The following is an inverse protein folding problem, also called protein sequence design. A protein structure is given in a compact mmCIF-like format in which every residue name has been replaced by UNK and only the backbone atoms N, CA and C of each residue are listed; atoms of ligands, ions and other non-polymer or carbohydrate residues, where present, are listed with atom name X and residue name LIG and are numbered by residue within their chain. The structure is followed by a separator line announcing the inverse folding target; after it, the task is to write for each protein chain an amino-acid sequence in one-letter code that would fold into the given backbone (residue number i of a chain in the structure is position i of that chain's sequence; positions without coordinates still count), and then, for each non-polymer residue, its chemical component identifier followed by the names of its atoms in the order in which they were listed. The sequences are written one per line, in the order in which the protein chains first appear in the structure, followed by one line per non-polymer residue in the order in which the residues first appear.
data_IF_902987855403
#
_entry.id   IF_902987855403
#
_cell.length_a   1.000
_cell.length_b   1.000
_cell.length_c   1.000
_cell.angle_alpha   90.00
_cell.angle_beta   90.00
_cell.angle_gamma   90.00
#
_symmetry.space_group_name_H-M   'P 1'
#
loop_
_entity.id
_entity.type
_entity.pdbx_description
1 polymer ?
#
# COMPACT_ATOMS: atom_id res chain seq x y z
N UNK A 1 9.54 -27.09 9.69
CA UNK A 1 9.92 -27.54 8.46
C UNK A 1 11.11 -26.25 8.40
N UNK A 2 12.76 -26.76 8.29
CA UNK A 2 13.16 -25.38 8.03
C UNK A 2 13.41 -24.77 6.82
N UNK A 3 12.80 -23.33 6.10
CA UNK A 3 12.67 -23.93 4.87
C UNK A 3 13.80 -23.10 4.23
N UNK A 4 13.76 -23.49 2.81
CA UNK A 4 15.04 -22.34 2.03
C UNK A 4 14.83 -21.08 2.33
N UNK A 5 15.90 -20.61 2.66
CA UNK A 5 16.05 -19.11 2.60
C UNK A 5 16.26 -18.28 1.47
N UNK A 6 16.04 -17.86 0.68
CA UNK A 6 16.36 -17.06 -0.72
C UNK A 6 17.50 -15.66 0.36
N UNK A 7 18.64 -16.05 0.24
CA UNK A 7 19.31 -14.89 1.16
C UNK A 7 20.73 -15.55 1.71
N UNK A 8 21.79 -14.56 1.96
CA UNK A 8 23.08 -14.55 2.41
C UNK A 8 23.27 -14.83 4.05
N UNK A 9 22.11 -14.06 4.81
CA UNK A 9 21.74 -13.92 6.13
C UNK A 9 22.85 -12.67 6.58
N UNK A 10 23.44 -12.12 5.69
CA UNK A 10 23.96 -10.51 5.86
C UNK A 10 23.53 -9.92 6.83
N UNK A 11 24.04 -9.11 7.59
CA UNK A 11 23.74 -8.17 8.39
C UNK A 11 23.09 -6.87 7.38
N UNK A 12 23.41 -6.76 6.16
CA UNK A 12 22.69 -5.82 5.24
C UNK A 12 22.33 -5.98 4.43
N UNK A 13 21.54 -7.50 4.32
CA UNK A 13 20.33 -8.20 3.51
C UNK A 13 21.10 -8.25 2.31
N UNK A 14 19.93 -8.63 1.69
CA UNK A 14 19.91 -9.33 0.20
C UNK A 14 18.99 -8.37 -0.84
N UNK A 15 20.04 -7.60 -1.92
CA UNK A 15 18.86 -7.02 -2.72
C UNK A 15 18.26 -7.81 -3.77
N UNK A 16 17.14 -7.93 -4.08
CA UNK A 16 16.51 -8.70 -4.94
C UNK A 16 15.90 -7.32 -6.08
N UNK A 17 16.59 -6.91 -7.26
CA UNK A 17 16.37 -5.86 -8.53
C UNK A 17 16.62 -4.61 -7.45
N UNK A 18 17.89 -4.87 -8.56
CA UNK A 18 18.82 -3.26 -8.28
C UNK A 18 18.31 -2.08 -8.65
N UNK A 19 17.36 -1.98 -9.49
CA UNK A 19 17.55 -1.35 -10.37
C UNK A 19 15.90 -1.43 -10.77
N UNK A 20 15.04 0.24 -11.41
CA UNK A 20 13.83 0.06 -11.45
C UNK A 20 13.34 -0.25 -13.31
N UNK A 21 14.78 -0.59 -13.91
CA UNK A 21 14.41 -1.84 -14.75
C UNK A 21 14.72 -2.98 -14.67
N UNK A 22 14.75 -3.60 -13.45
CA UNK A 22 15.07 -5.25 -13.41
C UNK A 22 13.75 -5.54 -13.09
N UNK A 23 13.48 -6.76 -13.64
CA UNK A 23 12.12 -7.46 -13.53
C UNK A 23 12.01 -8.83 -12.39
N UNK A 24 11.12 -8.79 -11.45
CA UNK A 24 11.10 -9.83 -10.35
C UNK A 24 9.63 -10.85 -10.64
N UNK A 25 9.74 -12.32 -10.65
CA UNK A 25 8.77 -12.85 -10.80
C UNK A 25 8.81 -13.86 -9.57
N UNK A 26 7.33 -13.91 -9.19
CA UNK A 26 7.27 -14.95 -8.27
C UNK A 26 6.29 -16.31 -8.60
N UNK A 27 6.52 -17.45 -8.39
CA UNK A 27 5.54 -18.61 -8.59
C UNK A 27 5.40 -19.08 -10.35
N UNK A 28 6.44 -18.58 -11.13
CA UNK A 28 6.42 -18.78 -12.13
C UNK A 28 5.58 -17.74 -13.10
N UNK A 29 5.06 -16.66 -12.97
CA UNK A 29 4.61 -15.78 -13.49
C UNK A 29 5.53 -15.08 -14.79
N UNK A 30 4.99 -14.46 -15.44
CA UNK A 30 5.97 -13.11 -15.76
C UNK A 30 6.78 -12.18 -15.45
N UNK A 31 7.93 -12.28 -15.14
CA UNK A 31 8.48 -11.12 -14.61
C UNK A 31 8.35 -9.35 -14.92
N UNK A 32 7.98 -8.74 -13.71
CA UNK A 32 7.61 -7.74 -13.70
C UNK A 32 8.41 -6.69 -13.33
N UNK A 33 8.59 -5.57 -13.94
CA UNK A 33 9.14 -4.37 -12.87
C UNK A 33 8.75 -3.62 -12.03
N UNK A 34 9.39 -3.64 -10.87
CA UNK A 34 9.06 -2.82 -9.28
C UNK A 34 8.19 -1.81 -9.82
N UNK A 35 6.43 -1.89 -9.71
CA UNK A 35 5.73 -0.78 -10.02
C UNK A 35 5.41 0.48 -9.54
N UNK A 36 5.78 1.96 -10.53
CA UNK A 36 5.65 2.82 -10.51
C UNK A 36 4.90 3.58 -11.69
N UNK A 37 4.96 4.79 -10.53
CA UNK A 37 3.91 5.98 -11.62
C UNK A 37 3.01 6.57 -10.61
N UNK A 38 2.28 7.61 -11.30
CA UNK A 38 1.37 8.31 -11.20
C UNK A 38 0.17 7.89 -10.13
N UNK A 39 -0.04 6.77 -10.38
CA UNK A 39 -0.90 6.11 -10.04
C UNK A 39 -0.32 5.55 -8.39
N UNK A 40 0.51 5.47 -8.23
CA UNK A 40 1.66 4.90 -6.91
C UNK A 40 1.42 6.31 -5.97
N UNK A 41 0.91 7.59 -5.90
CA UNK A 41 0.27 8.52 -5.13
C UNK A 41 -0.33 7.93 -4.08
N UNK A 42 -0.37 9.18 -3.22
CA UNK A 42 -1.26 9.44 -2.30
C UNK A 42 -2.41 9.67 -2.26
N UNK A 43 -3.28 9.01 -1.69
CA UNK A 43 -4.57 10.06 -2.05
C UNK A 43 -4.91 10.86 -1.12
N UNK A 44 -5.29 12.07 -1.91
CA UNK A 44 -5.66 13.36 -1.26
C UNK A 44 -7.21 13.16 -1.09
N UNK A 45 -7.75 13.61 0.11
CA UNK A 45 -8.95 13.41 0.46
C UNK A 45 -9.59 14.73 0.73
N UNK A 46 -10.67 15.29 -0.12
CA UNK A 46 -11.59 16.94 0.15
C UNK A 46 -12.58 16.16 0.77
N UNK A 47 -13.30 15.07 1.27
CA UNK A 47 -14.91 15.21 1.63
C UNK A 47 -15.02 15.56 3.07
N UNK A 48 -13.70 16.43 3.91
CA UNK A 48 -13.67 16.83 5.10
C UNK A 48 -13.99 16.08 6.07
N UNK A 49 -13.94 14.85 5.80
CA UNK A 49 -14.03 13.82 6.86
C UNK A 49 -12.73 13.63 7.95
N UNK A 50 -13.29 13.24 8.95
CA UNK A 50 -11.98 13.08 10.11
C UNK A 50 -11.88 11.13 10.30
N UNK A 51 -11.22 10.77 10.00
CA UNK A 51 -10.07 9.14 9.99
C UNK A 51 -10.57 8.96 10.95
N UNK A 52 -11.51 7.61 11.49
CA UNK A 52 -11.77 7.35 12.85
C UNK A 52 -10.85 5.26 12.68
N UNK A 53 -9.92 5.62 12.73
CA UNK A 53 -9.13 3.72 13.01
C UNK A 53 -9.82 3.24 13.60
N UNK A 54 -10.20 3.78 15.40
CA UNK A 54 -10.48 3.24 16.36
C UNK A 54 -11.97 2.06 15.56
N UNK A 55 -12.56 3.20 15.26
CA UNK A 55 -14.37 2.87 14.88
C UNK A 55 -14.33 2.49 13.30
N UNK A 56 -13.76 2.40 12.16
CA UNK A 56 -13.79 1.81 10.94
C UNK A 56 -14.66 2.64 10.20
N UNK A 57 -15.35 1.86 9.47
CA UNK A 57 -16.50 2.38 8.79
C UNK A 57 -17.85 2.25 9.72
N UNK A 58 -18.44 3.01 9.90
CA UNK A 58 -19.49 3.09 10.51
C UNK A 58 -20.96 2.72 9.33
N UNK A 59 -21.98 2.13 10.21
CA UNK A 59 -22.89 1.97 9.15
C UNK A 59 -23.97 2.69 8.73
N UNK A 60 -24.19 2.58 7.37
CA UNK A 60 -24.80 3.88 6.25
C UNK A 60 -26.51 3.05 6.52
N UNK A 61 -27.23 3.73 7.50
CA UNK A 61 -28.54 3.54 7.67
C UNK A 61 -29.69 4.32 6.39
N UNK A 62 -30.49 4.06 6.07
CA UNK A 62 -31.67 4.32 5.05
C UNK A 62 -31.63 5.94 5.08
N UNK A 63 -31.27 6.55 5.30
CA UNK A 63 -31.21 8.33 5.71
C UNK A 63 -29.64 8.41 5.46
N UNK A 64 -29.41 9.31 4.42
CA UNK A 64 -28.55 9.72 3.70
C UNK A 64 -27.52 10.92 4.99
N UNK A 65 -27.10 10.18 5.47
CA UNK A 65 -25.57 10.93 6.54
C UNK A 65 -24.48 11.56 5.95
N UNK A 66 -24.30 12.55 5.62
CA UNK A 66 -23.03 13.25 5.30
C UNK A 66 -21.75 13.22 5.79
N UNK A 67 -22.02 12.88 6.98
CA UNK A 67 -20.51 13.18 8.31
C UNK A 67 -20.25 11.13 8.57
N UNK A 68 -21.40 10.59 8.26
CA UNK A 68 -20.90 9.21 8.07
C UNK A 68 -20.29 9.17 6.68
N UNK A 69 -20.49 9.04 6.08
CA UNK A 69 -19.47 9.04 4.52
C UNK A 69 -18.50 10.03 4.72
N UNK A 70 -17.99 11.18 4.65
CA UNK A 70 -17.02 11.50 4.63
C UNK A 70 -16.41 11.22 5.79
N UNK A 71 -16.66 10.67 6.95
CA UNK A 71 -15.83 9.78 7.94
C UNK A 71 -15.35 8.47 7.49
N UNK A 72 -16.14 7.89 6.82
CA UNK A 72 -15.92 6.40 6.30
C UNK A 72 -14.70 6.80 5.46
N UNK A 73 -14.77 7.62 4.22
CA UNK A 73 -14.14 7.56 3.03
C UNK A 73 -12.52 8.13 3.58
N UNK A 74 -12.52 9.37 4.08
CA UNK A 74 -10.89 9.47 4.88
C UNK A 74 -10.64 8.18 5.83
N UNK A 75 -11.17 7.35 6.63
CA UNK A 75 -11.12 6.42 6.75
C UNK A 75 -10.11 4.91 6.24
N UNK A 76 -10.85 4.84 4.86
CA UNK A 76 -10.24 4.00 4.55
C UNK A 76 -9.45 4.44 3.62
N UNK A 77 -9.44 5.70 2.95
CA UNK A 77 -8.27 6.50 2.45
C UNK A 77 -7.55 6.42 2.98
N UNK A 78 -7.12 7.01 4.47
CA UNK A 78 -6.27 6.76 5.54
C UNK A 78 -5.22 5.32 5.58
N UNK A 79 -6.21 4.14 5.45
CA UNK A 79 -5.55 3.06 5.58
C UNK A 79 -4.61 2.74 4.10
N UNK A 80 -5.60 3.30 3.23
CA UNK A 80 -5.17 3.11 1.83
C UNK A 80 -3.41 3.52 1.78
N UNK A 81 -3.41 4.52 2.07
CA UNK A 81 -2.32 5.88 2.50
C UNK A 81 -1.08 5.08 3.02
N UNK A 82 -1.69 4.26 4.10
CA UNK A 82 -0.75 3.83 5.37
C UNK A 82 -0.02 2.03 4.12
N UNK A 83 -1.42 1.35 3.96
CA UNK A 83 -0.71 0.59 3.12
C UNK A 83 0.01 0.81 1.92
N UNK A 84 -0.04 1.73 1.25
CA UNK A 84 0.71 2.63 -0.14
C UNK A 84 2.12 2.47 0.73
N UNK A 85 2.50 3.03 1.62
CA UNK A 85 3.59 3.64 2.33
C UNK A 85 4.36 2.91 3.46
N UNK A 86 3.79 1.82 3.66
CA UNK A 86 4.37 0.26 4.21
C UNK A 86 4.52 -0.31 2.57
N UNK A 87 4.33 -0.30 1.51
CA UNK A 87 5.03 -0.98 0.61
C UNK A 87 5.98 -0.77 -0.17
N UNK A 88 5.73 1.20 0.14
CA UNK A 88 6.89 1.94 -0.60
C UNK A 88 8.36 1.80 0.39
N UNK A 89 7.90 1.48 1.57
CA UNK A 89 9.01 1.24 2.79
C UNK A 89 9.83 -0.22 2.89
N UNK A 90 9.10 -1.00 2.12
CA UNK A 90 9.66 -2.15 1.88
C UNK A 90 10.03 -2.40 0.29
N UNK A 91 10.03 -1.71 -0.78
CA UNK A 91 10.64 -1.55 -2.00
C UNK A 91 9.65 -2.26 -2.63
N UNK A 92 8.57 -2.65 -1.84
CA UNK A 92 7.29 -3.39 -2.93
C UNK A 92 6.77 -2.59 -3.76
N UNK A 93 6.65 -0.92 -4.05
CA UNK A 93 6.10 -0.23 -4.71
C UNK A 93 7.30 0.88 -4.73
N UNK A 94 7.16 1.87 -6.11
CA UNK A 94 8.37 3.03 -5.95
C UNK A 94 7.34 3.99 -5.31
N UNK A 95 6.35 4.16 -5.48
CA UNK A 95 5.60 5.27 -5.07
C UNK A 95 5.50 6.06 -6.19
N UNK A 96 5.39 7.28 -6.20
CA UNK A 96 5.02 8.39 -7.09
C UNK A 96 6.18 9.18 -7.29
N UNK A 97 6.56 9.20 -8.19
CA UNK A 97 7.77 9.43 -8.63
C UNK A 97 9.00 8.57 -8.40
#
# INVERSE_FOLDING_TARGET
MAGNSVGSNSPDGDTLGATTADKISFYGLTPIVQRTGAAGAAITDASGGTAAATNGVLTITGTYNQGIIANALATVIAQTNELRATLVAYGLHSGAA
#
